data_IF_795630103360
#
_entry.id   IF_795630103360
#
_cell.length_a   1.000
_cell.length_b   1.000
_cell.length_c   1.000
_cell.angle_alpha   90.00
_cell.angle_beta   90.00
_cell.angle_gamma   90.00
#
_symmetry.space_group_name_H-M   'P 1'
#
loop_
_entity.id
_entity.type
_entity.pdbx_description
1 polymer ?
#
# COMPACT_ATOMS: atom_id res chain seq x y z
N UNK A 1 7.66 -2.80 -4.29
CA UNK A 1 7.58 -1.57 -3.33
C UNK A 1 8.34 -2.10 -2.25
N UNK A 2 8.34 -2.91 -1.55
CA UNK A 2 9.63 -3.32 -0.96
C UNK A 2 10.80 -4.01 -1.10
N UNK A 3 11.17 -4.18 -2.00
CA UNK A 3 12.67 -5.00 -2.49
C UNK A 3 13.28 -3.70 -3.73
N UNK A 4 12.66 -2.92 -4.30
CA UNK A 4 13.06 -1.87 -5.13
C UNK A 4 12.91 -0.25 -4.54
N UNK A 5 11.39 0.00 -4.70
CA UNK A 5 11.24 1.70 -4.61
C UNK A 5 11.59 1.92 -3.28
N UNK A 6 11.15 1.21 -2.20
CA UNK A 6 11.62 1.63 -0.70
C UNK A 6 13.17 1.45 -0.32
N UNK A 7 13.91 0.90 -0.84
CA UNK A 7 15.39 0.77 -0.43
C UNK A 7 16.02 1.45 -1.46
N UNK A 8 16.03 1.31 -2.74
CA UNK A 8 16.08 2.26 -3.67
C UNK A 8 16.06 4.03 -3.55
N UNK A 9 15.35 4.60 -2.69
CA UNK A 9 14.98 5.93 -2.44
C UNK A 9 15.54 6.40 -0.93
N UNK A 10 16.58 5.25 -0.09
CA UNK A 10 16.86 5.88 0.79
C UNK A 10 16.46 5.18 2.01
N UNK A 11 14.94 4.92 2.33
CA UNK A 11 14.05 4.65 2.95
C UNK A 11 14.25 3.06 3.60
N UNK A 12 13.33 2.82 4.62
CA UNK A 12 13.39 1.40 5.36
C UNK A 12 11.60 1.40 5.79
N UNK A 13 11.40 0.36 5.61
CA UNK A 13 9.53 -0.07 5.85
C UNK A 13 9.51 -0.11 7.61
N UNK A 14 8.56 1.14 7.82
CA UNK A 14 8.02 0.99 9.51
C UNK A 14 6.84 0.29 9.86
N UNK A 15 6.60 -0.28 11.10
CA UNK A 15 5.22 -0.16 11.35
C UNK A 15 4.69 -1.49 10.41
N UNK A 16 3.39 -1.70 10.66
CA UNK A 16 2.24 -2.56 9.47
C UNK A 16 1.71 -1.55 8.50
N UNK A 17 1.60 -2.42 7.24
CA UNK A 17 1.07 -1.98 6.29
C UNK A 17 -0.41 -1.68 6.62
N UNK A 18 -1.19 -0.98 5.53
CA UNK A 18 -2.55 -0.53 5.79
C UNK A 18 -3.24 -0.46 4.47
N UNK A 19 -4.36 -1.17 4.62
CA UNK A 19 -4.85 -1.51 3.36
C UNK A 19 -6.56 -0.50 3.52
N UNK A 20 -6.69 0.36 3.05
CA UNK A 20 -7.53 1.18 2.63
C UNK A 20 -8.46 0.94 1.31
N UNK A 21 -9.70 0.45 1.74
CA UNK A 21 -10.92 -0.28 0.95
C UNK A 21 -11.62 1.23 0.13
N UNK A 22 -11.68 1.30 -0.79
CA UNK A 22 -12.10 2.60 -1.29
C UNK A 22 -13.41 2.33 -1.94
N UNK A 23 -14.10 1.02 -2.30
CA UNK A 23 -14.91 0.00 -2.71
C UNK A 23 -15.54 -0.73 -2.02
N UNK A 24 -16.98 -0.46 -1.73
CA UNK A 24 -17.80 -2.11 -1.05
C UNK A 24 -17.76 -3.21 -1.83
N UNK A 25 -16.53 -4.12 -1.65
CA UNK A 25 -16.35 -4.97 -1.84
C UNK A 25 -17.69 -6.17 -2.31
N UNK A 26 -18.71 -5.96 -1.51
CA UNK A 26 -20.52 -6.53 -1.95
C UNK A 26 -21.06 -5.73 -3.34
N UNK A 27 -20.42 -4.82 -3.39
CA UNK A 27 -21.51 -4.11 -4.41
C UNK A 27 -20.63 -3.61 -5.54
N UNK A 28 -19.36 -3.96 -5.10
CA UNK A 28 -18.90 -3.49 -6.64
C UNK A 28 -17.98 -4.62 -7.30
N UNK A 29 -18.00 -4.69 -8.91
CA UNK A 29 -17.79 -5.70 -9.50
C UNK A 29 -16.25 -5.73 -9.71
N UNK A 30 -15.02 -6.81 -9.57
CA UNK A 30 -13.59 -6.91 -8.82
C UNK A 30 -12.67 -5.93 -9.96
N UNK A 31 -13.17 -5.84 -11.31
CA UNK A 31 -12.30 -5.01 -12.01
C UNK A 31 -12.43 -3.21 -11.51
N UNK A 32 -13.61 -3.34 -10.59
CA UNK A 32 -13.51 -1.75 -10.67
C UNK A 32 -13.31 -1.34 -9.12
N UNK A 33 -12.94 -2.40 -8.24
CA UNK A 33 -12.49 -2.44 -6.87
C UNK A 33 -11.29 -1.20 -6.95
N UNK A 34 -11.14 -0.45 -6.11
CA UNK A 34 -9.86 0.57 -5.59
C UNK A 34 -9.69 0.19 -4.16
N UNK A 35 -8.25 -0.43 -3.84
CA UNK A 35 -7.67 -0.30 -2.63
C UNK A 35 -6.24 0.49 -2.60
N UNK A 36 -6.12 1.08 -1.99
CA UNK A 36 -4.72 1.78 -1.33
C UNK A 36 -4.42 0.79 -0.27
N UNK A 37 -3.10 0.39 -1.07
CA UNK A 37 -1.66 -0.29 -0.24
C UNK A 37 -0.79 0.82 0.22
N UNK A 38 -1.03 1.11 1.68
CA UNK A 38 -0.08 2.37 2.34
C UNK A 38 0.82 1.52 3.22
N UNK A 39 2.30 1.66 2.84
CA UNK A 39 3.35 1.14 4.03
C UNK A 39 4.23 2.23 4.52
N UNK A 40 3.98 2.62 5.43
CA UNK A 40 4.78 3.71 6.38
C UNK A 40 6.18 3.39 6.25
N UNK A 41 6.57 4.41 5.81
CA UNK A 41 8.72 4.38 6.04
C UNK A 41 8.98 5.28 6.81
N UNK A 42 10.69 5.41 6.82
CA UNK A 42 11.12 6.49 7.50
C UNK A 42 12.43 6.86 7.02
N UNK A 43 12.88 7.87 6.79
CA UNK A 43 14.47 7.93 6.10
C UNK A 43 15.71 6.42 7.03
N UNK A 44 16.41 6.19 6.45
CA UNK A 44 17.21 5.05 6.65
C UNK A 44 18.41 5.41 7.82
#
# INVERSE_FOLDING_TARGET
>A
MHEGFIPEHGLRMVGRHHEIYLSDTRRTAPEKLRTILRQPVADR
#
